data_IF_407654003957
#
_entry.id   IF_407654003957
#
_cell.length_a   1.000
_cell.length_b   1.000
_cell.length_c   1.000
_cell.angle_alpha   90.00
_cell.angle_beta   90.00
_cell.angle_gamma   90.00
#
_symmetry.space_group_name_H-M   'P 1'
#
loop_
_entity.id
_entity.type
_entity.pdbx_description
1 polymer ?
#
# COMPACT_ATOMS: atom_id res chain seq x y z
N UNK A 1 23.20 -37.12 37.81
CA UNK A 1 21.95 -36.65 37.12
C UNK A 1 22.59 -36.21 35.75
N UNK A 2 20.93 -36.56 34.97
CA UNK A 2 21.38 -36.89 33.41
C UNK A 2 22.24 -35.44 32.83
N UNK A 3 22.84 -35.88 31.60
CA UNK A 3 23.24 -34.63 30.75
C UNK A 3 22.62 -33.89 30.57
N UNK A 4 21.40 -33.99 30.14
CA UNK A 4 20.19 -32.97 29.46
C UNK A 4 19.95 -32.06 30.96
N UNK A 5 19.69 -32.88 32.02
CA UNK A 5 19.42 -32.00 33.35
C UNK A 5 20.74 -31.08 33.83
N UNK A 6 21.92 -31.34 33.45
CA UNK A 6 22.71 -30.60 33.83
C UNK A 6 23.17 -29.17 33.33
N UNK A 7 22.41 -29.76 31.92
CA UNK A 7 22.74 -28.77 30.67
C UNK A 7 21.82 -27.41 31.41
N UNK A 8 20.25 -27.97 31.59
CA UNK A 8 19.56 -27.10 31.80
C UNK A 8 19.89 -26.07 32.61
N UNK A 9 20.72 -27.07 34.10
CA UNK A 9 20.51 -26.47 35.20
C UNK A 9 21.72 -25.13 35.26
N UNK A 10 22.96 -25.56 34.11
CA UNK A 10 23.56 -24.41 33.91
C UNK A 10 23.31 -23.16 32.86
N UNK A 11 22.34 -23.74 32.04
CA UNK A 11 21.81 -22.52 31.19
C UNK A 11 21.10 -21.96 32.56
N UNK A 12 20.22 -21.96 33.32
CA UNK A 12 19.47 -21.58 34.18
C UNK A 12 20.37 -20.77 34.89
N UNK A 13 21.13 -21.26 35.62
CA UNK A 13 22.55 -20.36 36.42
C UNK A 13 23.16 -19.39 35.73
N UNK A 14 23.25 -19.68 34.11
CA UNK A 14 23.92 -18.18 33.00
C UNK A 14 22.61 -17.24 33.21
N UNK A 15 20.88 -17.59 33.04
CA UNK A 15 20.47 -16.22 33.21
C UNK A 15 20.49 -15.68 34.56
N UNK A 16 20.70 -16.14 35.48
CA UNK A 16 20.43 -15.91 37.18
C UNK A 16 21.37 -14.83 37.41
N UNK A 17 23.04 -15.31 36.77
CA UNK A 17 23.80 -14.67 37.05
C UNK A 17 23.53 -13.12 35.81
N UNK A 18 23.02 -13.24 34.97
CA UNK A 18 22.95 -11.83 34.14
C UNK A 18 21.75 -11.26 34.22
N UNK A 19 21.10 -11.60 35.03
CA UNK A 19 19.44 -10.77 35.24
C UNK A 19 19.85 -10.47 36.61
N UNK A 20 19.79 -8.53 36.26
CA UNK A 20 20.58 -7.64 37.22
C UNK A 20 18.91 -7.73 38.43
N UNK A 21 19.60 -7.31 39.75
CA UNK A 21 18.57 -6.93 40.57
C UNK A 21 17.37 -6.28 40.63
N UNK A 22 16.20 -5.86 41.08
CA UNK A 22 15.38 -5.23 40.96
C UNK A 22 15.41 -4.07 41.11
N UNK A 23 15.70 -2.80 39.97
CA UNK A 23 15.64 -1.29 39.79
C UNK A 23 17.36 -1.39 38.65
N UNK A 24 17.62 -2.30 38.84
CA UNK A 24 19.02 -1.72 37.64
C UNK A 24 18.71 -2.16 36.24
N UNK A 25 19.25 -1.29 35.40
CA UNK A 25 18.72 -1.25 34.21
C UNK A 25 20.17 -2.35 33.71
N UNK A 26 19.77 -3.32 33.06
CA UNK A 26 20.26 -4.62 32.23
C UNK A 26 21.22 -4.27 31.18
N UNK A 27 22.57 -4.28 31.30
CA UNK A 27 23.56 -4.24 29.80
C UNK A 27 23.24 -4.94 28.54
N UNK A 28 23.53 -3.99 27.88
CA UNK A 28 23.59 -5.08 26.30
C UNK A 28 24.15 -6.57 26.29
N UNK A 29 25.13 -6.63 27.40
CA UNK A 29 25.94 -7.61 26.99
C UNK A 29 25.39 -9.11 28.40
N UNK A 30 24.42 -8.55 29.16
CA UNK A 30 23.92 -9.11 29.91
C UNK A 30 22.63 -9.89 29.08
N UNK A 31 22.21 -8.69 28.36
CA UNK A 31 20.90 -9.32 27.59
C UNK A 31 21.17 -10.55 26.36
N UNK A 32 22.32 -10.32 25.74
CA UNK A 32 22.55 -11.00 24.83
C UNK A 32 22.61 -12.43 25.54
N UNK A 33 23.48 -12.55 26.69
CA UNK A 33 23.89 -13.75 27.28
C UNK A 33 22.38 -13.97 27.97
N UNK A 34 21.71 -13.40 28.46
CA UNK A 34 20.43 -14.28 28.48
C UNK A 34 19.22 -14.77 27.64
N UNK A 35 19.39 -14.01 26.49
CA UNK A 35 18.69 -14.59 25.22
C UNK A 35 19.43 -15.61 24.58
N UNK A 36 20.72 -15.62 25.08
CA UNK A 36 21.47 -17.16 24.44
C UNK A 36 21.39 -18.26 25.43
N UNK A 37 20.72 -17.93 26.41
CA UNK A 37 20.64 -18.78 27.70
C UNK A 37 19.40 -19.54 27.62
N UNK A 38 18.61 -18.30 27.49
CA UNK A 38 17.03 -18.85 27.05
C UNK A 38 16.99 -19.54 26.17
N UNK A 39 17.33 -19.09 24.69
CA UNK A 39 17.34 -20.45 23.84
C UNK A 39 17.93 -21.51 23.66
N UNK A 40 18.53 -21.71 24.71
CA UNK A 40 19.62 -23.26 24.93
C UNK A 40 18.12 -23.92 26.02
N UNK A 41 17.68 -23.36 26.37
CA UNK A 41 17.17 -23.93 27.50
C UNK A 41 15.80 -24.31 26.74
N UNK A 42 15.21 -23.61 25.68
CA UNK A 42 13.84 -23.80 24.91
C UNK A 42 14.45 -24.88 24.18
N UNK A 43 15.77 -25.17 23.02
CA UNK A 43 16.09 -26.35 22.62
C UNK A 43 16.41 -27.63 23.22
N UNK A 44 16.70 -27.58 24.45
CA UNK A 44 17.35 -28.55 25.65
C UNK A 44 15.58 -29.31 26.00
N UNK A 45 14.55 -28.10 26.03
CA UNK A 45 13.28 -28.68 26.70
C UNK A 45 12.35 -29.14 25.31
N UNK A 46 12.53 -28.90 23.53
CA UNK A 46 11.42 -29.19 22.75
C UNK A 46 11.15 -29.81 22.94
N UNK A 47 12.19 -31.71 22.97
CA UNK A 47 11.60 -32.95 22.95
C UNK A 47 9.91 -32.86 23.83
N UNK A 48 10.17 -32.19 25.11
CA UNK A 48 8.97 -32.30 25.71
C UNK A 48 8.41 -31.71 25.72
N UNK A 49 8.36 -30.00 25.10
CA UNK A 49 7.25 -29.65 24.99
C UNK A 49 6.29 -30.07 23.84
N UNK A 50 7.31 -30.46 22.69
CA UNK A 50 6.82 -32.16 21.64
C UNK A 50 5.72 -32.85 22.09
N UNK A 51 6.48 -33.58 22.98
CA UNK A 51 5.69 -34.75 23.99
C UNK A 51 4.16 -34.18 24.87
N UNK A 52 4.45 -32.85 25.39
CA UNK A 52 3.05 -32.70 26.02
C UNK A 52 1.97 -32.16 25.23
N UNK A 53 2.05 -31.36 24.09
CA UNK A 53 1.53 -30.56 22.96
C UNK A 53 0.17 -31.62 22.73
N UNK A 54 1.48 -32.54 22.29
CA UNK A 54 0.79 -34.01 21.96
C UNK A 54 0.01 -34.75 22.88
N UNK A 55 0.03 -34.85 24.28
CA UNK A 55 -0.51 -35.21 24.90
C UNK A 55 -1.49 -34.40 25.64
N UNK A 56 -2.03 -33.27 25.26
CA UNK A 56 -2.60 -32.27 25.77
C UNK A 56 -3.98 -32.11 24.51
N UNK A 57 -3.77 -32.73 23.67
CA UNK A 57 -4.45 -32.68 22.02
C UNK A 57 -4.60 -31.54 21.18
N UNK A 58 -3.25 -30.54 21.70
CA UNK A 58 -3.11 -29.46 20.95
C UNK A 58 -2.43 -29.43 19.89
N UNK A 59 -2.41 -30.43 19.32
CA UNK A 59 -1.15 -30.50 17.64
C UNK A 59 -2.25 -29.88 16.41
N UNK A 60 -3.63 -29.05 16.73
CA UNK A 60 -3.73 -28.70 15.61
C UNK A 60 -3.89 -27.11 16.38
N UNK A 61 -3.39 -26.95 17.22
CA UNK A 61 -2.88 -25.05 17.95
C UNK A 61 -1.56 -25.30 17.84
N UNK A 62 -0.42 -26.01 16.96
CA UNK A 62 1.02 -26.31 17.36
C UNK A 62 1.72 -24.56 17.83
N UNK A 63 1.05 -23.19 16.95
CA UNK A 63 1.86 -22.44 17.08
C UNK A 63 1.48 -21.33 18.85
N UNK A 64 0.04 -21.31 19.02
CA UNK A 64 -0.52 -21.32 20.13
C UNK A 64 0.63 -21.89 21.63
N UNK A 65 0.55 -23.31 21.65
CA UNK A 65 0.92 -24.11 22.02
C UNK A 65 2.41 -24.01 22.45
N UNK A 66 3.47 -23.93 20.91
CA UNK A 66 4.59 -23.64 21.45
C UNK A 66 5.03 -22.01 22.12
N UNK A 67 4.52 -20.59 22.05
CA UNK A 67 4.12 -19.97 22.63
C UNK A 67 3.72 -19.91 24.12
N UNK A 68 2.86 -20.39 24.42
CA UNK A 68 2.56 -20.98 25.64
C UNK A 68 3.74 -21.27 26.35
N UNK A 69 4.11 -22.66 25.54
CA UNK A 69 5.10 -23.14 26.67
C UNK A 69 6.86 -22.63 26.45
N UNK A 70 6.54 -21.35 25.79
CA UNK A 70 7.63 -20.25 26.09
C UNK A 70 7.69 -19.16 27.03
N UNK A 71 6.40 -19.16 27.65
CA UNK A 71 5.87 -18.23 28.30
C UNK A 71 6.10 -19.28 29.97
N UNK A 72 5.64 -20.42 30.02
CA UNK A 72 5.72 -21.09 30.88
C UNK A 72 7.67 -21.53 31.43
N UNK A 73 8.17 -21.64 30.14
CA UNK A 73 9.98 -21.32 30.20
C UNK A 73 10.54 -20.39 31.18
N UNK A 74 10.37 -19.00 30.61
CA UNK A 74 10.16 -17.54 31.22
C UNK A 74 9.89 -17.34 32.83
N UNK A 75 8.54 -17.85 32.92
CA UNK A 75 7.99 -17.76 34.73
C UNK A 75 8.63 -19.27 35.24
N UNK A 76 8.97 -20.14 34.89
CA UNK A 76 9.11 -21.27 35.50
C UNK A 76 11.47 -20.33 35.70
N UNK A 77 11.48 -19.83 34.61
CA UNK A 77 12.70 -19.10 35.60
C UNK A 77 12.92 -18.22 36.53
N UNK A 78 11.67 -17.09 36.49
CA UNK A 78 11.72 -16.47 37.09
C UNK A 78 11.50 -16.72 38.77
N UNK A 79 10.65 -17.81 38.84
CA UNK A 79 10.24 -18.32 40.19
C UNK A 79 11.09 -19.73 40.90
N UNK A 80 12.39 -19.91 39.74
CA UNK A 80 12.94 -20.88 40.21
C UNK A 80 13.71 -21.14 41.49
N UNK A 81 13.67 -21.72 42.12
CA UNK A 81 14.36 -22.36 43.24
C UNK A 81 15.15 -23.42 43.48
N UNK A 82 16.87 -23.81 43.36
CA UNK A 82 17.37 -24.78 43.00
C UNK A 82 17.07 -25.42 44.79
N UNK A 83 17.39 -24.83 45.86
CA UNK A 83 16.79 -25.75 47.17
C UNK A 83 15.61 -26.70 46.96
N UNK A 84 14.31 -25.82 46.16
CA UNK A 84 13.47 -26.62 46.72
C UNK A 84 13.03 -27.93 45.26
N UNK A 85 13.78 -27.83 44.60
CA UNK A 85 13.78 -28.80 43.07
C UNK A 85 14.84 -28.34 42.36
N UNK A 86 14.99 -29.91 41.35
CA UNK A 86 15.00 -29.49 39.71
C UNK A 86 14.60 -28.52 38.98
N UNK A 87 15.15 -28.07 38.15
CA UNK A 87 14.55 -27.34 36.73
C UNK A 87 14.04 -27.94 36.11
N UNK A 88 14.04 -29.13 36.09
CA UNK A 88 13.47 -29.77 34.93
C UNK A 88 12.17 -30.35 35.52
N UNK A 89 11.91 -30.33 36.82
CA UNK A 89 10.85 -30.85 37.43
C UNK A 89 10.02 -29.36 37.80
N UNK A 90 10.64 -27.94 37.72
CA UNK A 90 9.58 -26.86 38.37
C UNK A 90 9.44 -26.61 36.58
N UNK A 91 10.03 -25.96 35.70
CA UNK A 91 9.59 -26.00 34.63
C UNK A 91 8.95 -27.24 33.27
N UNK A 92 8.66 -28.38 34.37
CA UNK A 92 7.25 -29.15 33.59
C UNK A 92 6.29 -28.91 34.42
N UNK A 93 5.66 -28.36 35.96
CA UNK A 93 4.64 -27.77 36.18
C UNK A 93 4.50 -26.66 35.69
N UNK A 94 4.70 -25.66 35.27
CA UNK A 94 4.96 -24.46 34.56
C UNK A 94 4.38 -24.83 33.13
N UNK A 95 4.83 -25.58 32.25
CA UNK A 95 4.61 -26.50 31.33
C UNK A 95 2.87 -26.83 31.14
N UNK A 96 2.42 -27.60 31.77
CA UNK A 96 1.55 -28.24 32.50
C UNK A 96 0.48 -27.43 32.64
N UNK A 97 0.35 -26.48 33.35
CA UNK A 97 -0.65 -25.42 33.67
C UNK A 97 -0.56 -24.51 32.73
N UNK A 98 0.05 -24.22 32.05
CA UNK A 98 0.04 -22.99 30.84
C UNK A 98 -0.63 -23.33 29.84
N UNK A 99 -0.17 -25.15 29.44
CA UNK A 99 -1.25 -25.77 28.12
C UNK A 99 -2.28 -26.27 28.85
N UNK A 100 -2.80 -26.09 29.83
CA UNK A 100 -3.97 -26.68 30.40
C UNK A 100 -4.45 -25.45 30.26
N UNK A 101 -4.18 -23.75 30.68
CA UNK A 101 -5.38 -23.05 30.80
C UNK A 101 -5.12 -22.83 29.01
N UNK A 102 -4.52 -23.31 27.99
CA UNK A 102 -4.60 -22.52 26.54
C UNK A 102 -5.46 -23.62 26.33
N UNK A 103 -5.47 -24.92 26.80
CA UNK A 103 -6.25 -25.83 26.57
C UNK A 103 -8.21 -25.91 26.93
N UNK A 104 -8.43 -24.91 27.92
CA UNK A 104 -9.64 -24.39 28.25
C UNK A 104 -10.02 -23.42 27.41
N UNK A 105 -9.30 -22.47 26.72
CA UNK A 105 -9.35 -21.05 26.15
C UNK A 105 -9.95 -21.75 24.35
N UNK A 106 -9.24 -22.86 24.09
CA UNK A 106 -9.47 -23.21 22.71
C UNK A 106 -10.20 -24.56 22.28
N UNK A 107 -10.55 -25.46 23.25
CA UNK A 107 -11.36 -26.86 23.15
C UNK A 107 -12.35 -26.19 24.22
N UNK A 108 -13.64 -25.30 23.61
CA UNK A 108 -14.64 -24.91 24.63
C UNK A 108 -15.87 -26.29 24.50
N UNK A 109 -15.55 -27.18 23.85
CA UNK A 109 -16.10 -28.30 23.43
C UNK A 109 -16.33 -29.21 24.09
N UNK A 110 -14.74 -29.34 25.10
CA UNK A 110 -14.60 -30.04 25.96
C UNK A 110 -14.90 -29.65 27.67
N UNK A 111 -15.93 -28.54 27.63
CA UNK A 111 -16.73 -27.88 28.51
C UNK A 111 -17.49 -28.77 29.33
N UNK A 112 -18.33 -29.14 30.27
CA UNK A 112 -19.36 -29.81 30.76
C UNK A 112 -20.37 -29.43 30.38
N UNK A 113 -20.27 -27.73 30.29
CA UNK A 113 -21.92 -27.41 29.57
C UNK A 113 -22.42 -27.91 27.94
N UNK A 114 -20.89 -27.74 27.03
CA UNK A 114 -20.87 -28.33 26.01
C UNK A 114 -20.88 -29.56 25.59
N UNK A 115 -19.99 -30.59 26.56
CA UNK A 115 -20.65 -32.06 26.59
C UNK A 115 -21.98 -32.74 26.62
N UNK A 116 -22.70 -31.50 27.12
CA UNK A 116 -23.81 -31.64 27.66
C UNK A 116 -25.17 -31.86 26.12
N UNK A 117 -24.89 -31.01 25.61
CA UNK A 117 -25.37 -30.59 24.32
C UNK A 117 -24.68 -31.80 23.28
N UNK A 118 -23.67 -32.43 23.26
CA UNK A 118 -22.84 -32.68 21.95
C UNK A 118 -22.46 -31.56 21.22
N UNK A 119 -22.05 -30.38 21.74
CA UNK A 119 -21.44 -29.64 20.69
C UNK A 119 -19.49 -30.13 20.96
N UNK A 120 -20.34 -30.20 19.17
CA UNK A 120 -18.43 -29.99 18.92
C UNK A 120 -17.97 -29.17 18.08
N UNK A 121 -16.55 -28.65 18.72
CA UNK A 121 -15.82 -27.01 17.57
C UNK A 121 -15.09 -28.26 16.38
N UNK A 122 -15.69 -27.63 15.23
CA UNK A 122 -15.56 -28.01 13.97
C UNK A 122 -14.40 -26.89 13.45
N UNK A 123 -13.44 -27.24 12.58
CA UNK A 123 -12.94 -25.81 11.62
C UNK A 123 -13.67 -26.02 10.69
N UNK A 124 -13.84 -25.03 10.02
CA UNK A 124 -14.89 -24.67 8.96
C UNK A 124 -13.44 -25.68 7.77
N UNK A 125 -12.75 -25.99 7.90
CA UNK A 125 -12.05 -26.79 6.79
C UNK A 125 -12.63 -28.33 6.32
N UNK A 126 -12.76 -29.03 8.43
CA UNK A 126 -12.68 -29.61 8.19
C UNK A 126 -14.39 -30.29 8.04
N UNK A 127 -15.39 -29.44 7.86
CA UNK A 127 -16.55 -29.58 7.55
C UNK A 127 -16.30 -30.16 5.91
N UNK A 128 -15.94 -29.82 5.22
CA UNK A 128 -15.58 -29.54 3.73
C UNK A 128 -15.21 -31.15 2.98
N UNK A 129 -14.28 -31.86 3.72
CA UNK A 129 -13.89 -32.95 3.65
C UNK A 129 -15.22 -33.86 3.74
N UNK A 130 -15.35 -33.84 2.51
CA UNK A 130 -15.91 -35.31 2.19
C UNK A 130 -15.51 -36.78 2.78
N UNK A 131 -15.65 -37.81 2.55
CA UNK A 131 -14.92 -39.27 2.65
C UNK A 131 -14.02 -39.68 1.73
N UNK A 132 -14.11 -38.95 0.49
CA UNK A 132 -13.96 -38.88 -0.99
C UNK A 132 -12.75 -37.71 -1.10
N UNK A 133 -12.92 -36.95 -0.10
CA UNK A 133 -12.01 -35.86 -0.22
C UNK A 133 -11.89 -34.91 -1.85
N UNK A 134 -13.06 -35.01 -2.41
CA UNK A 134 -13.60 -34.23 -3.74
C UNK A 134 -14.75 -33.09 -3.02
N UNK A 135 -14.04 -32.28 -1.72
CA UNK A 135 -15.47 -31.26 -1.25
C UNK A 135 -14.75 -30.16 -2.05
N UNK A 136 -15.49 -29.42 -2.85
CA UNK A 136 -14.95 -27.62 -2.86
C UNK A 136 -14.72 -27.55 -1.85
N UNK A 137 -13.47 -26.34 -1.13
CA UNK A 137 -13.60 -25.79 -0.16
C UNK A 137 -14.43 -24.69 0.28
N UNK A 138 -15.19 -24.25 1.25
CA UNK A 138 -15.96 -23.26 1.53
C UNK A 138 -15.26 -22.39 0.98
N UNK A 139 -14.17 -21.55 0.59
CA UNK A 139 -13.17 -20.50 0.19
C UNK A 139 -13.60 -20.36 -0.91
N UNK A 140 -13.71 -21.79 -1.73
CA UNK A 140 -14.00 -21.64 -3.52
C UNK A 140 -15.37 -21.40 -3.64
N UNK A 141 -16.36 -21.68 -2.07
CA UNK A 141 -17.92 -21.71 -2.87
C UNK A 141 -18.12 -20.40 -2.31
N UNK A 142 -17.22 -19.39 -1.27
CA UNK A 142 -16.80 -17.87 -0.97
C UNK A 142 -16.34 -17.01 -1.91
N UNK A 143 -14.96 -17.45 -3.03
CA UNK A 143 -14.62 -17.18 -3.71
C UNK A 143 -15.67 -16.39 -4.79
N UNK A 144 -15.68 -14.74 -5.41
CA UNK A 144 -16.64 -14.62 -6.46
C UNK A 144 -15.25 -14.11 -7.65
N UNK A 145 -16.11 -15.40 -8.62
CA UNK A 145 -15.35 -15.83 -9.95
C UNK A 145 -15.20 -14.03 -10.27
N UNK A 146 -15.78 -13.27 -10.07
CA UNK A 146 -15.97 -11.58 -11.44
C UNK A 146 -14.55 -11.00 -10.48
N UNK A 147 -14.69 -11.38 -9.47
CA UNK A 147 -14.21 -10.26 -8.11
C UNK A 147 -12.65 -9.72 -9.20
N UNK A 148 -11.72 -10.84 -9.67
CA UNK A 148 -10.21 -10.16 -10.96
C UNK A 148 -11.04 -9.41 -11.55
N UNK A 149 -12.00 -9.79 -12.77
CA UNK A 149 -12.35 -9.26 -13.57
C UNK A 149 -12.79 -7.58 -13.44
N UNK A 150 -13.55 -7.58 -12.44
CA UNK A 150 -14.09 -6.27 -11.93
C UNK A 150 -13.53 -5.17 -11.26
N UNK A 151 -12.47 -5.92 -10.67
CA UNK A 151 -11.24 -4.77 -10.38
C UNK A 151 -10.12 -4.47 -11.33
N UNK A 152 -10.01 -5.58 -12.61
CA UNK A 152 -8.70 -4.68 -13.45
C UNK A 152 -9.69 -4.00 -14.13
N UNK A 153 -11.07 -4.57 -14.24
CA UNK A 153 -11.40 -2.91 -15.54
C UNK A 153 -12.05 -1.61 -14.46
N UNK A 154 -12.26 -1.85 -13.52
CA UNK A 154 -12.01 -0.60 -12.85
C UNK A 154 -10.98 -0.08 -12.70
N UNK A 155 -9.33 -0.72 -12.38
CA UNK A 155 -8.43 -0.23 -12.26
C UNK A 155 -8.10 0.42 -13.73
N UNK A 156 -8.23 0.07 -14.80
CA UNK A 156 -8.37 -0.25 -15.96
C UNK A 156 -9.09 1.20 -16.34
N UNK A 157 -10.00 1.24 -16.04
CA UNK A 157 -10.89 2.99 -16.53
C UNK A 157 -10.43 4.02 -15.65
N UNK A 158 -9.86 3.58 -13.70
CA UNK A 158 -9.48 4.37 -13.36
C UNK A 158 -7.94 4.68 -14.32
N UNK A 159 -7.38 4.27 -14.43
CA UNK A 159 -5.97 4.84 -15.14
C UNK A 159 -6.06 5.59 -16.60
N UNK A 160 -7.42 5.34 -17.23
CA UNK A 160 -7.83 5.85 -18.68
C UNK A 160 -7.92 7.67 -17.98
N UNK A 161 -8.85 7.30 -17.13
CA UNK A 161 -9.73 8.81 -16.75
C UNK A 161 -8.44 9.75 -16.26
N UNK A 162 -7.65 9.09 -15.46
CA UNK A 162 -6.50 9.65 -14.73
C UNK A 162 -5.41 10.55 -16.15
N UNK A 163 -5.12 9.73 -16.99
CA UNK A 163 -4.07 9.72 -18.27
C UNK A 163 -5.23 10.95 -19.07
N UNK A 164 -6.33 10.86 -18.77
CA UNK A 164 -6.94 11.54 -19.71
C UNK A 164 -6.96 13.46 -19.51
N UNK A 165 -7.38 12.97 -18.05
CA UNK A 165 -7.10 14.64 -17.47
C UNK A 165 -5.62 15.21 -17.76
N UNK A 166 -4.85 14.15 -17.18
CA UNK A 166 -3.19 14.92 -17.61
C UNK A 166 -2.59 15.01 -18.69
N UNK A 167 -3.35 14.49 -19.54
CA UNK A 167 -3.79 15.26 -21.25
C UNK A 167 -3.87 16.20 -21.51
N UNK A 168 -5.34 16.50 -20.82
CA UNK A 168 -5.97 17.89 -21.31
C UNK A 168 -5.21 18.97 -20.32
N UNK A 169 -4.48 18.78 -19.03
CA UNK A 169 -4.19 20.03 -18.52
C UNK A 169 -2.68 20.30 -18.87
N UNK A 170 -1.99 19.32 -19.73
CA UNK A 170 -0.48 19.80 -20.67
C UNK A 170 -0.98 20.62 -21.52
N UNK A 171 -2.49 19.65 -22.23
CA UNK A 171 -2.70 20.51 -23.47
C UNK A 171 -3.08 22.07 -23.24
N UNK A 172 -4.14 22.23 -22.20
CA UNK A 172 -4.06 23.60 -21.96
C UNK A 172 -2.80 24.44 -21.30
N UNK A 173 -1.96 23.74 -20.93
CA UNK A 173 -0.62 24.79 -20.42
C UNK A 173 0.17 25.12 -21.87
N UNK A 174 0.47 23.95 -22.32
CA UNK A 174 0.41 24.27 -23.70
C UNK A 174 0.18 25.31 -24.43
N UNK A 175 -1.02 25.43 -24.49
CA UNK A 175 -1.65 26.87 -25.02
C UNK A 175 -1.74 28.09 -24.39
N UNK A 176 -1.67 27.90 -23.08
CA UNK A 176 -1.35 29.04 -21.91
C UNK A 176 -0.48 29.15 -22.31
N UNK A 177 0.80 29.00 -22.40
CA UNK A 177 2.42 29.04 -22.57
C UNK A 177 2.30 30.20 -24.00
N UNK A 178 1.86 29.23 -25.30
CA UNK A 178 2.12 30.07 -26.49
C UNK A 178 1.08 30.98 -26.59
N UNK A 179 0.18 31.20 -26.02
CA UNK A 179 -0.65 32.34 -25.77
C UNK A 179 0.11 33.66 -25.51
N UNK A 180 0.82 33.17 -23.87
CA UNK A 180 1.24 34.52 -23.13
C UNK A 180 2.56 34.81 -24.66
N UNK A 181 3.03 33.85 -24.71
CA UNK A 181 4.55 34.21 -25.76
C UNK A 181 3.99 35.08 -26.92
N UNK A 182 2.57 34.99 -27.25
CA UNK A 182 1.95 35.83 -28.61
C UNK A 182 1.56 37.08 -27.69
N UNK A 183 1.02 37.37 -26.99
CA UNK A 183 0.46 38.57 -26.66
C UNK A 183 2.48 39.46 -25.88
N UNK A 184 3.12 38.66 -25.25
CA UNK A 184 4.17 39.19 -25.04
C UNK A 184 5.02 40.01 -26.06
N UNK A 185 5.43 39.06 -27.59
CA UNK A 185 5.47 39.48 -28.89
C UNK A 185 4.87 40.89 -29.78
N UNK A 186 3.77 40.88 -28.87
CA UNK A 186 2.74 41.95 -29.49
C UNK A 186 3.12 43.11 -28.23
N UNK A 187 3.34 43.06 -27.63
CA UNK A 187 4.22 43.75 -26.46
C UNK A 187 5.10 44.37 -26.53
N UNK A 188 5.85 43.72 -27.40
CA UNK A 188 7.65 44.10 -27.81
C UNK A 188 7.07 45.07 -29.08
N UNK A 189 7.56 46.40 -28.41
CA UNK A 189 7.87 47.92 -29.15
C UNK A 189 8.41 47.34 -30.85
N UNK A 190 8.07 47.70 -31.92
CA UNK A 190 8.53 47.31 -33.05
C UNK A 190 9.95 48.04 -33.20
N UNK A 191 11.04 46.94 -33.18
CA UNK A 191 12.44 47.46 -33.67
C UNK A 191 12.54 48.75 -33.88
N UNK A 192 13.07 50.28 -33.43
CA UNK A 192 12.89 51.55 -34.49
C UNK A 192 13.73 51.18 -35.46
N UNK A 193 13.51 51.62 -36.80
CA UNK A 193 14.47 51.63 -38.00
C UNK A 193 15.14 52.60 -37.88
N UNK A 194 16.33 52.22 -38.97
CA UNK A 194 17.87 53.10 -38.63
C UNK A 194 17.78 54.44 -38.45
N UNK A 195 16.53 55.06 -39.42
CA UNK A 195 15.86 56.38 -39.62
C UNK A 195 15.69 57.02 -38.12
N UNK A 196 14.71 56.19 -37.48
CA UNK A 196 14.62 57.29 -36.18
C UNK A 196 15.99 57.04 -34.71
N UNK A 197 16.88 56.47 -35.60
CA UNK A 197 18.06 56.81 -34.26
C UNK A 197 18.85 57.67 -34.29
N UNK A 198 18.63 58.68 -35.17
CA UNK A 198 19.28 59.91 -35.74
C UNK A 198 19.13 61.55 -35.20
N UNK A 199 17.49 61.02 -34.82
CA UNK A 199 17.04 62.50 -34.23
C UNK A 199 17.59 62.50 -32.35
N UNK A 200 18.61 63.82 -32.22
CA UNK A 200 19.39 64.30 -30.97
C UNK A 200 17.84 64.71 -29.70
N UNK A 201 17.18 63.82 -29.07
CA UNK A 201 16.55 64.21 -27.82
C UNK A 201 17.13 63.07 -26.55
N UNK A 202 17.33 63.60 -25.38
CA UNK A 202 17.41 63.29 -24.22
C UNK A 202 16.50 62.03 -23.59
N UNK A 203 16.16 61.02 -24.44
CA UNK A 203 15.29 59.67 -23.77
C UNK A 203 15.92 59.81 -22.56
N UNK A 204 14.66 59.21 -21.36
CA UNK A 204 15.20 59.08 -20.03
C UNK A 204 15.21 57.29 -19.77
N UNK A 205 16.11 57.08 -18.76
CA UNK A 205 16.50 55.77 -19.15
C UNK A 205 15.47 54.66 -18.84
N UNK A 206 16.11 53.64 -20.13
CA UNK A 206 15.52 52.82 -20.55
C UNK A 206 15.20 51.57 -19.23
N UNK A 207 13.94 51.72 -18.74
CA UNK A 207 13.74 50.75 -17.43
C UNK A 207 13.62 49.51 -18.06
N UNK A 208 14.69 48.28 -17.67
CA UNK A 208 15.09 47.10 -18.58
C UNK A 208 13.83 46.34 -17.21
N UNK A 209 12.50 46.45 -17.49
CA UNK A 209 11.54 45.53 -17.31
C UNK A 209 10.72 45.23 -18.45
N UNK A 210 10.42 44.03 -18.18
CA UNK A 210 9.30 43.43 -19.84
C UNK A 210 8.20 44.42 -19.28
N UNK A 211 7.82 44.65 -20.54
CA UNK A 211 6.52 45.34 -20.48
C UNK A 211 5.32 45.01 -19.74
N UNK A 212 4.52 45.29 -18.40
CA UNK A 212 3.68 44.68 -18.00
C UNK A 212 2.35 44.27 -19.22
N UNK A 213 1.90 42.61 -19.40
CA UNK A 213 1.13 42.57 -19.91
C UNK A 213 -0.36 42.99 -19.59
N UNK A 214 -1.10 43.22 -21.12
CA UNK A 214 -2.49 43.78 -20.62
C UNK A 214 -3.26 42.76 -19.99
N UNK A 215 -4.02 42.94 -18.81
CA UNK A 215 -4.74 41.98 -17.81
C UNK A 215 -6.25 42.09 -18.98
N UNK A 216 -6.59 42.56 -19.43
CA UNK A 216 -7.82 42.10 -20.31
C UNK A 216 -7.59 41.24 -21.30
N UNK A 217 -6.56 40.98 -22.21
CA UNK A 217 -5.88 40.13 -23.18
C UNK A 217 -5.62 38.72 -22.68
N UNK A 218 -4.87 38.77 -21.45
CA UNK A 218 -4.59 37.23 -20.28
C UNK A 218 -6.08 37.05 -20.48
N UNK A 219 -6.93 37.65 -19.44
CA UNK A 219 -8.15 37.27 -19.03
C UNK A 219 -8.96 37.20 -20.16
N UNK A 220 -8.90 37.49 -21.48
CA UNK A 220 -9.54 36.56 -22.38
C UNK A 220 -9.28 35.35 -22.90
N UNK A 221 -7.99 35.60 -22.71
CA UNK A 221 -6.68 34.13 -23.26
C UNK A 221 -7.25 33.01 -22.26
N UNK A 222 -7.80 33.00 -20.93
CA UNK A 222 -8.08 32.73 -19.98
C UNK A 222 -9.58 31.33 -20.23
N UNK A 223 -10.58 32.75 -20.28
CA UNK A 223 -11.77 32.27 -20.39
C UNK A 223 -11.98 31.55 -22.14
N UNK A 224 -11.27 31.50 -23.16
CA UNK A 224 -10.93 30.68 -24.45
C UNK A 224 -10.22 29.47 -23.77
N UNK A 225 -9.69 29.14 -22.97
CA UNK A 225 -8.43 28.49 -22.67
C UNK A 225 -9.78 27.29 -22.06
N UNK A 226 -10.56 27.67 -20.45
CA UNK A 226 -12.03 27.09 -20.38
C UNK A 226 -12.57 26.52 -21.11
N UNK A 227 -12.79 27.67 -21.99
CA UNK A 227 -14.13 26.96 -23.21
C UNK A 227 -13.36 25.48 -24.22
N UNK A 228 -12.26 25.99 -24.39
CA UNK A 228 -11.82 24.73 -24.86
C UNK A 228 -11.20 23.31 -23.89
N UNK A 229 -11.17 23.42 -23.10
CA UNK A 229 -10.92 22.00 -22.17
C UNK A 229 -12.56 22.11 -21.62
N UNK A 230 -13.27 22.77 -21.89
CA UNK A 230 -14.68 22.08 -21.79
C UNK A 230 -14.94 21.35 -23.04
N UNK A 231 -14.44 21.89 -24.03
CA UNK A 231 -15.03 21.05 -25.39
C UNK A 231 -14.41 19.42 -25.94
N UNK A 232 -12.97 19.62 -25.14
CA UNK A 232 -12.27 18.40 -25.29
C UNK A 232 -13.02 17.23 -24.47
N UNK A 233 -12.89 17.71 -22.59
CA UNK A 233 -13.55 16.78 -21.91
C UNK A 233 -14.74 16.07 -22.24
N UNK A 234 -15.55 17.45 -22.90
CA UNK A 234 -17.07 16.32 -23.08
C UNK A 234 -16.81 16.22 -24.09
N UNK A 235 -16.34 16.30 -25.53
CA UNK A 235 -16.41 15.73 -26.81
C UNK A 235 -15.47 14.43 -27.35
N UNK A 236 -13.63 14.61 -26.90
CA UNK A 236 -12.88 13.90 -26.92
C UNK A 236 -12.86 12.29 -25.68
N UNK A 237 -13.54 12.54 -24.83
CA UNK A 237 -13.05 11.88 -23.74
C UNK A 237 -14.67 11.54 -22.68
N UNK A 238 -15.82 12.15 -23.48
CA UNK A 238 -17.03 11.99 -23.00
C UNK A 238 -16.77 11.69 -21.20
N UNK A 239 -15.67 12.69 -20.24
CA UNK A 239 -15.65 13.08 -19.29
C UNK A 239 -16.85 14.21 -18.21
N UNK A 240 -16.76 14.80 -18.71
CA UNK A 240 -18.27 16.37 -18.41
C UNK A 240 -19.14 15.57 -19.47
N UNK A 241 -20.49 16.35 -19.35
CA UNK A 241 -21.74 16.25 -20.23
C UNK A 241 -21.49 17.75 -20.89
N UNK A 242 -21.56 17.50 -22.41
CA UNK A 242 -21.09 19.00 -23.20
C UNK A 242 -22.44 19.36 -23.42
N UNK A 243 -22.87 21.02 -22.49
CA UNK A 243 -24.82 21.23 -22.95
C UNK A 243 -24.08 21.93 -24.60
N UNK A 244 -23.97 21.64 -25.58
CA UNK A 244 -24.87 22.20 -26.79
C UNK A 244 -25.77 22.97 -26.52
N UNK A 245 -26.48 23.29 -26.09
CA UNK A 245 -28.04 24.18 -25.94
C UNK A 245 -28.47 23.84 -27.05
N UNK A 246 -29.87 23.42 -27.18
CA UNK A 246 -30.73 23.77 -28.61
C UNK A 246 -30.94 24.59 -29.14
N UNK A 247 -30.12 25.26 -29.48
CA UNK A 247 -29.99 26.02 -30.59
C UNK A 247 -29.44 25.11 -32.36
N UNK A 248 -30.28 25.39 -33.20
CA UNK A 248 -30.11 25.01 -34.68
C UNK A 248 -28.87 25.35 -35.46
N UNK A 249 -27.89 25.76 -34.92
CA UNK A 249 -26.67 26.34 -35.62
C UNK A 249 -25.53 25.64 -35.92
N UNK A 250 -25.84 24.35 -37.02
CA UNK A 250 -24.87 23.65 -37.52
C UNK A 250 -23.31 24.21 -37.46
N UNK A 251 -23.12 25.54 -37.23
CA UNK A 251 -21.79 26.21 -37.41
C UNK A 251 -21.14 26.48 -35.70
N UNK A 252 -21.80 26.04 -34.85
CA UNK A 252 -21.37 25.92 -33.70
C UNK A 252 -20.85 24.40 -32.95
N UNK A 253 -22.04 23.50 -34.13
CA UNK A 253 -21.17 21.84 -33.60
C UNK A 253 -20.08 21.70 -34.46
N UNK A 254 -19.66 22.42 -35.84
CA UNK A 254 -18.60 22.27 -36.90
C UNK A 254 -17.61 23.02 -35.85
N UNK A 255 -17.57 24.39 -35.21
CA UNK A 255 -16.56 24.68 -34.54
C UNK A 255 -15.92 23.93 -33.29
N UNK A 256 -17.02 23.77 -33.00
CA UNK A 256 -16.64 22.41 -31.57
C UNK A 256 -15.67 21.00 -31.99
N UNK A 257 -16.37 20.71 -33.20
CA UNK A 257 -15.72 19.78 -34.28
C UNK A 257 -14.57 19.74 -34.09
N UNK A 258 -13.91 20.87 -34.78
CA UNK A 258 -12.40 21.50 -35.56
C UNK A 258 -11.50 21.83 -34.26
N UNK A 259 -12.24 22.50 -33.29
CA UNK A 259 -11.60 21.94 -31.97
C UNK A 259 -10.87 21.23 -31.63
N UNK A 260 -12.05 20.16 -31.32
CA UNK A 260 -11.90 18.81 -30.55
C UNK A 260 -10.52 18.15 -31.49
N UNK A 261 -10.76 18.13 -33.02
CA UNK A 261 -9.70 17.67 -33.67
C UNK A 261 -8.79 18.20 -34.09
N UNK A 262 -8.39 19.79 -33.72
CA UNK A 262 -6.94 20.10 -33.58
C UNK A 262 -6.57 19.68 -32.26
N UNK A 263 -6.79 19.91 -30.84
CA UNK A 263 -6.55 19.54 -29.62
C UNK A 263 -6.12 17.85 -29.98
N UNK A 264 -6.85 16.72 -30.45
CA UNK A 264 -6.35 15.78 -30.56
C UNK A 264 -5.55 15.52 -31.26
N UNK A 265 -4.90 16.00 -32.31
CA UNK A 265 -3.62 16.56 -32.71
C UNK A 265 -2.64 17.02 -32.12
N UNK A 266 -2.99 18.11 -31.40
CA UNK A 266 -1.72 18.39 -30.33
C UNK A 266 -1.18 18.18 -29.31
N UNK A 267 -2.49 16.95 -28.67
CA UNK A 267 -2.59 16.52 -27.47
C UNK A 267 -1.84 15.06 -28.15
N UNK A 268 -1.52 14.24 -28.97
CA UNK A 268 -1.29 13.40 -30.03
C UNK A 268 0.14 13.78 -29.95
N UNK A 269 0.83 14.68 -30.19
CA UNK A 269 2.24 15.70 -30.75
C UNK A 269 2.94 15.75 -29.24
N UNK A 270 2.27 15.92 -28.08
CA UNK A 270 2.52 15.97 -26.24
C UNK A 270 2.37 14.55 -26.11
N UNK A 271 1.45 13.97 -26.29
CA UNK A 271 2.31 12.70 -25.50
C UNK A 271 3.39 12.05 -25.92
N UNK A 272 3.82 12.29 -27.37
CA UNK A 272 4.92 11.75 -27.70
C UNK A 272 6.11 12.09 -27.13
N UNK A 273 6.28 13.11 -27.01
CA UNK A 273 7.29 14.12 -26.49
C UNK A 273 7.59 14.15 -24.54
N UNK A 274 6.16 13.90 -24.02
CA UNK A 274 6.34 14.16 -22.60
C UNK A 274 6.53 12.28 -22.07
N UNK A 275 7.55 11.92 -21.14
CA UNK A 275 7.80 10.91 -20.33
C UNK A 275 6.77 10.01 -20.08
N UNK A 276 5.52 10.96 -19.53
CA UNK A 276 4.55 10.40 -18.52
C UNK A 276 3.66 9.54 -19.57
N UNK A 277 3.81 9.50 -21.02
CA UNK A 277 2.63 9.42 -21.85
C UNK A 277 3.43 8.31 -22.91
N UNK A 278 4.62 7.57 -22.56
CA UNK A 278 5.88 6.97 -23.36
C UNK A 278 4.85 5.56 -23.88
N UNK A 279 4.45 4.93 -22.85
CA UNK A 279 3.35 3.78 -22.84
C UNK A 279 2.38 4.10 -23.91
N UNK A 280 1.68 5.17 -23.88
CA UNK A 280 0.92 5.31 -24.90
C UNK A 280 1.24 5.19 -25.97
N UNK A 281 2.43 6.15 -26.58
CA UNK A 281 3.09 6.21 -27.51
C UNK A 281 3.61 5.43 -28.58
N UNK A 282 4.00 4.15 -27.55
CA UNK A 282 4.26 2.87 -27.99
C UNK A 282 3.07 2.29 -28.59
N UNK A 283 1.92 2.17 -27.55
CA UNK A 283 0.79 1.51 -27.85
C UNK A 283 0.35 1.89 -29.28
N UNK A 284 0.54 3.76 -29.22
CA UNK A 284 -0.15 3.90 -31.00
C UNK A 284 0.35 3.53 -31.60
N UNK A 285 1.89 3.26 -32.10
CA UNK A 285 2.72 2.77 -32.90
C UNK A 285 2.31 1.21 -33.17
N UNK A 286 2.31 0.69 -32.06
CA UNK A 286 1.98 -0.75 -32.19
C UNK A 286 0.48 -0.74 -33.05
N UNK A 287 -0.49 -0.32 -32.55
CA UNK A 287 -1.77 -0.43 -33.21
C UNK A 287 -1.87 0.46 -34.98
N UNK A 288 -0.77 0.92 -35.36
CA UNK A 288 -0.55 1.78 -36.67
C UNK A 288 0.51 1.11 -37.15
N UNK A 289 1.39 0.32 -36.88
CA UNK A 289 1.73 -0.89 -37.28
C UNK A 289 0.94 -2.29 -38.26
N UNK A 290 0.00 -2.45 -37.89
CA UNK A 290 -1.09 -3.58 -38.47
C UNK A 290 -2.62 -2.39 -38.85
#
# INVERSE_FOLDING_TARGET
MSKITAALESAVATVRANTPPDGEPQTRRQRVEVDRAFFRITKLIAPRIRHFIRQYGLAGHWDDAEQVCAIAIHRAIQGYDPDKAQFTTFVNWQIRGELQSLRFRVMTDQRPSARKVEATTVSLDAITGGDDGEGLSILSAIADEDALDRTEAGASEYLARAAMKALTESYVDHLRNSGLERIRRRAQPRKATRAERVAPEPLPARRSGRPPLDPAEVAELEQRLEHNRQVVEGRLFEIAPLDLGEDDNGQLRERVRQVAKRAAKAMGDLAVVDPRFALMAEYRDAMLAH
#
